data_IF_115250388497
#
_entry.id   IF_115250388497
#
_cell.length_a   1.000
_cell.length_b   1.000
_cell.length_c   1.000
_cell.angle_alpha   90.00
_cell.angle_beta   90.00
_cell.angle_gamma   90.00
#
_symmetry.space_group_name_H-M   'P 1'
#
loop_
_entity.id
_entity.type
_entity.pdbx_description
1 polymer ?
#
# COMPACT_ATOMS: atom_id res chain seq x y z
N UNK A 1 -15.63 -22.64 -44.18
CA UNK A 1 -15.13 -21.40 -43.05
C UNK A 1 -15.66 -21.33 -41.82
N UNK A 2 -15.13 -21.18 -41.11
CA UNK A 2 -13.61 -21.79 -40.77
C UNK A 2 -13.86 -22.38 -39.22
N UNK A 3 -12.30 -23.24 -39.13
CA UNK A 3 -11.87 -24.16 -38.21
C UNK A 3 -11.64 -23.54 -37.34
N UNK A 4 -12.40 -23.76 -35.71
CA UNK A 4 -11.86 -23.30 -34.50
C UNK A 4 -10.41 -23.43 -34.22
N UNK A 5 -9.61 -22.60 -33.47
CA UNK A 5 -8.60 -22.33 -33.62
C UNK A 5 -7.91 -23.29 -32.42
N UNK A 6 -7.34 -24.27 -32.61
CA UNK A 6 -6.97 -24.89 -32.05
C UNK A 6 -5.58 -23.81 -30.69
N UNK A 7 -5.68 -23.64 -30.23
CA UNK A 7 -4.73 -22.87 -29.44
C UNK A 7 -2.85 -23.12 -29.97
N UNK A 8 -2.59 -21.37 -30.96
CA UNK A 8 -1.67 -21.63 -31.51
C UNK A 8 -0.09 -21.53 -30.43
N UNK A 9 -0.48 -21.90 -29.50
CA UNK A 9 1.17 -21.62 -28.94
C UNK A 9 1.30 -22.26 -27.41
N UNK A 10 1.62 -23.58 -27.81
CA UNK A 10 2.02 -24.43 -26.77
C UNK A 10 3.57 -24.71 -26.88
N UNK A 11 4.65 -23.93 -26.09
CA UNK A 11 5.94 -23.90 -26.06
C UNK A 11 5.87 -24.95 -26.08
N UNK A 12 6.50 -25.83 -26.82
CA UNK A 12 7.29 -27.59 -26.01
C UNK A 12 8.26 -27.00 -25.00
N UNK A 13 8.12 -26.92 -23.66
CA UNK A 13 9.04 -27.22 -22.60
C UNK A 13 10.46 -28.22 -22.91
N UNK A 14 11.36 -27.69 -23.78
CA UNK A 14 12.60 -28.41 -23.80
C UNK A 14 13.18 -27.97 -22.45
N UNK A 15 13.28 -28.35 -21.48
CA UNK A 15 14.07 -28.96 -20.32
C UNK A 15 15.19 -29.54 -20.88
N UNK A 16 16.48 -29.05 -21.03
CA UNK A 16 17.39 -29.50 -20.76
C UNK A 16 18.01 -28.90 -19.39
N UNK A 17 19.46 -29.73 -19.16
CA UNK A 17 19.43 -29.32 -17.68
C UNK A 17 21.00 -28.51 -17.92
N UNK A 18 20.73 -27.10 -17.19
CA UNK A 18 21.80 -26.14 -17.05
C UNK A 18 23.05 -26.21 -16.65
N UNK A 19 23.04 -27.09 -15.33
CA UNK A 19 23.92 -27.36 -14.28
C UNK A 19 23.54 -29.10 -13.91
N UNK A 20 25.37 -28.99 -13.99
CA UNK A 20 25.58 -30.67 -13.00
C UNK A 20 26.68 -30.71 -12.13
N UNK A 21 26.28 -30.52 -11.02
CA UNK A 21 27.07 -31.04 -9.89
C UNK A 21 27.63 -32.46 -9.47
N UNK A 22 28.89 -32.64 -9.73
CA UNK A 22 29.90 -33.80 -9.67
C UNK A 22 30.59 -33.55 -8.15
N UNK A 23 30.50 -35.01 -7.42
CA UNK A 23 30.92 -35.01 -6.38
C UNK A 23 31.64 -36.29 -6.08
N UNK A 24 33.45 -36.00 -6.17
CA UNK A 24 33.96 -37.20 -5.57
C UNK A 24 33.18 -38.43 -4.67
N UNK A 25 33.49 -39.69 -5.19
CA UNK A 25 32.64 -40.41 -3.98
C UNK A 25 33.90 -40.48 -2.80
N UNK A 26 34.66 -40.75 -3.08
CA UNK A 26 35.64 -40.42 -1.66
C UNK A 26 35.44 -39.38 -0.57
N UNK A 27 34.88 -38.22 -0.90
CA UNK A 27 34.71 -37.05 -0.42
C UNK A 27 33.32 -36.81 -0.21
N UNK A 28 32.30 -37.53 -0.14
CA UNK A 28 31.04 -37.43 -0.08
C UNK A 28 30.74 -37.87 1.18
N UNK A 29 31.21 -38.53 1.91
CA UNK A 29 30.64 -38.07 3.37
C UNK A 29 31.21 -36.96 4.36
N UNK A 30 32.60 -36.13 4.12
CA UNK A 30 32.85 -35.34 4.40
C UNK A 30 32.30 -33.93 3.86
N UNK A 31 31.86 -33.93 2.73
CA UNK A 31 30.46 -32.72 2.38
C UNK A 31 29.23 -32.40 2.73
N UNK A 32 28.45 -34.48 2.51
CA UNK A 32 27.04 -34.20 3.02
C UNK A 32 27.71 -34.66 4.80
N UNK A 33 27.37 -33.44 5.68
CA UNK A 33 27.83 -33.34 6.55
C UNK A 33 26.23 -33.33 7.30
N UNK A 34 26.39 -34.15 8.57
CA UNK A 34 24.67 -34.19 9.41
C UNK A 34 24.34 -32.78 10.40
N UNK A 35 24.19 -31.39 9.42
CA UNK A 35 24.21 -30.20 10.31
C UNK A 35 22.79 -30.29 11.15
N UNK A 36 22.96 -30.54 12.82
CA UNK A 36 21.99 -29.99 13.60
C UNK A 36 21.80 -28.87 13.95
N UNK A 37 20.48 -28.51 14.20
CA UNK A 37 20.22 -27.52 14.42
C UNK A 37 20.98 -26.42 16.04
N UNK A 38 21.75 -27.53 16.37
CA UNK A 38 22.48 -26.85 17.56
C UNK A 38 24.15 -26.52 17.02
N UNK A 39 24.24 -26.52 15.84
CA UNK A 39 25.72 -26.40 15.21
C UNK A 39 25.52 -24.74 14.74
N UNK A 40 24.14 -24.71 14.06
CA UNK A 40 23.73 -23.47 13.50
C UNK A 40 24.02 -22.38 14.98
N UNK A 41 25.06 -21.44 14.68
CA UNK A 41 25.37 -20.78 16.31
C UNK A 41 24.37 -19.49 16.38
N UNK A 42 24.03 -19.74 17.97
CA UNK A 42 22.87 -18.87 18.25
C UNK A 42 22.82 -17.30 18.42
N UNK A 43 24.10 -16.91 17.66
CA UNK A 43 23.57 -15.88 17.13
C UNK A 43 22.66 -15.36 15.80
N UNK A 44 23.28 -16.45 15.14
CA UNK A 44 22.19 -16.64 13.84
C UNK A 44 20.98 -17.09 14.29
N UNK A 45 20.66 -17.63 15.09
CA UNK A 45 18.77 -17.82 15.32
C UNK A 45 18.54 -16.40 15.60
N UNK A 46 18.86 -15.98 16.99
CA UNK A 46 18.68 -14.75 17.84
C UNK A 46 18.13 -13.93 17.00
N UNK A 47 18.92 -13.60 15.87
CA UNK A 47 18.85 -12.23 14.71
C UNK A 47 17.79 -12.56 13.71
N UNK A 48 17.75 -13.80 12.98
CA UNK A 48 16.86 -14.19 12.69
C UNK A 48 14.88 -14.34 13.44
N UNK A 49 14.84 -15.01 14.47
CA UNK A 49 13.64 -14.54 15.12
C UNK A 49 13.55 -13.42 15.15
N UNK A 50 14.27 -12.05 15.55
CA UNK A 50 14.23 -10.89 15.74
C UNK A 50 13.88 -10.16 14.62
N UNK A 51 14.23 -10.29 13.60
CA UNK A 51 13.72 -9.86 11.88
C UNK A 51 12.60 -10.98 11.47
N UNK A 52 12.02 -11.93 11.92
CA UNK A 52 11.14 -12.32 11.64
C UNK A 52 9.72 -11.45 12.82
N UNK A 53 10.10 -11.37 13.93
CA UNK A 53 9.04 -10.88 14.91
C UNK A 53 8.78 -9.25 14.30
N UNK A 54 9.92 -8.79 13.71
CA UNK A 54 9.93 -7.69 13.30
C UNK A 54 9.20 -7.14 12.15
N UNK A 55 9.19 -7.75 10.78
CA UNK A 55 8.39 -8.00 9.90
C UNK A 55 6.76 -8.40 9.87
N UNK A 56 6.84 -9.56 11.14
CA UNK A 56 5.59 -9.41 11.59
C UNK A 56 4.46 -8.49 11.92
N UNK A 57 4.85 -7.79 13.24
CA UNK A 57 4.55 -6.73 13.80
C UNK A 57 4.68 -5.20 12.26
N UNK A 58 5.54 -5.23 11.80
CA UNK A 58 5.41 -4.21 10.70
C UNK A 58 4.01 -4.42 9.64
N UNK A 59 3.80 -5.71 9.14
CA UNK A 59 2.80 -6.12 8.29
C UNK A 59 1.40 -6.13 9.14
N UNK A 60 1.44 -6.65 10.49
CA UNK A 60 0.07 -6.28 10.87
C UNK A 60 -0.31 -5.02 11.38
N UNK A 61 0.83 -4.00 11.56
CA UNK A 61 0.65 -2.50 11.00
C UNK A 61 0.25 -1.57 10.28
N UNK A 62 0.64 -1.94 8.86
CA UNK A 62 0.31 -1.84 7.11
C UNK A 62 -1.12 -2.69 7.11
N UNK A 63 -1.06 -3.44 7.75
CA UNK A 63 -2.39 -4.62 7.21
C UNK A 63 -4.05 -3.93 8.16
N UNK A 64 -3.59 -3.08 9.41
CA UNK A 64 -4.37 -2.37 9.73
C UNK A 64 -5.28 -1.28 9.62
N UNK A 65 -4.36 -0.23 8.59
CA UNK A 65 -4.72 1.15 8.46
C UNK A 65 -4.66 0.77 6.73
N UNK A 66 -5.55 1.96 6.15
CA UNK A 66 -5.49 2.26 4.87
C UNK A 66 -5.38 3.45 4.30
N UNK A 67 -4.58 3.43 3.45
CA UNK A 67 -4.08 5.28 3.05
C UNK A 67 -5.70 5.55 2.31
N UNK A 68 -5.88 6.40 2.47
CA UNK A 68 -6.95 7.37 2.16
C UNK A 68 -6.76 8.50 1.27
N UNK A 69 -6.95 9.41 -0.17
CA UNK A 69 -6.15 10.26 -0.65
C UNK A 69 -7.60 11.20 -0.74
N UNK A 70 -7.56 12.37 -0.06
CA UNK A 70 -8.71 13.28 -0.92
C UNK A 70 -8.34 14.11 -1.10
N UNK A 71 -9.28 14.53 -2.45
CA UNK A 71 -9.06 15.76 -3.24
C UNK A 71 -10.24 16.34 -3.32
N UNK A 72 -9.79 17.78 -3.37
CA UNK A 72 -11.36 18.63 -3.09
C UNK A 72 -10.95 19.75 -4.85
N UNK A 73 -12.22 20.01 -5.06
CA UNK A 73 -12.61 20.91 -6.31
C UNK A 73 -11.79 21.39 -6.73
N UNK A 74 -10.71 22.60 -5.93
CA UNK A 74 -9.50 23.33 -6.01
C UNK A 74 -8.04 22.49 -6.56
N UNK A 75 -8.38 21.49 -5.89
CA UNK A 75 -7.05 20.28 -6.83
C UNK A 75 -7.52 19.75 -8.15
N UNK A 76 -8.63 19.24 -8.55
CA UNK A 76 -8.94 18.99 -9.69
C UNK A 76 -8.91 20.24 -10.66
N UNK A 77 -8.91 21.42 -10.88
CA UNK A 77 -9.10 22.87 -11.23
C UNK A 77 -7.58 22.73 -11.74
N UNK A 78 -6.77 22.67 -11.03
CA UNK A 78 -5.29 23.38 -11.27
C UNK A 78 -4.66 21.87 -12.43
N UNK A 79 -4.75 20.68 -11.65
CA UNK A 79 -4.26 19.73 -12.97
C UNK A 79 -5.00 19.46 -14.24
N UNK A 80 -5.65 19.51 -14.37
CA UNK A 80 -6.85 19.73 -15.92
C UNK A 80 -6.38 20.79 -16.73
N UNK A 81 -5.72 21.70 -16.66
CA UNK A 81 -5.39 22.56 -17.47
C UNK A 81 -3.80 22.59 -17.72
N UNK A 82 -2.96 21.15 -17.30
CA UNK A 82 -1.71 20.98 -17.50
C UNK A 82 -1.57 19.62 -18.12
N UNK A 83 -2.81 19.24 -18.76
CA UNK A 83 -3.01 18.45 -19.98
C UNK A 83 -2.52 16.63 -19.52
N UNK A 84 -2.17 16.70 -18.32
CA UNK A 84 -1.93 15.27 -17.52
C UNK A 84 -3.11 14.44 -17.83
N UNK A 85 -3.28 13.08 -18.57
CA UNK A 85 -3.71 12.25 -18.26
C UNK A 85 -4.69 11.74 -16.84
N UNK A 86 -4.14 12.38 -15.39
CA UNK A 86 -5.01 12.01 -14.31
C UNK A 86 -5.71 13.34 -13.84
N UNK A 87 -6.88 12.89 -12.73
CA UNK A 87 -7.69 13.37 -13.08
C UNK A 87 -7.30 14.92 -11.54
N UNK A 88 -6.54 14.60 -10.23
CA UNK A 88 -5.75 15.46 -9.68
C UNK A 88 -4.34 14.70 -9.41
N UNK A 89 -3.45 15.76 -9.18
CA UNK A 89 -1.85 15.33 -8.73
C UNK A 89 -2.13 14.51 -7.52
N UNK A 90 -1.59 13.27 -7.75
CA UNK A 90 -1.37 12.83 -6.31
C UNK A 90 -0.53 12.58 -5.31
N UNK A 91 0.70 14.06 -5.55
CA UNK A 91 1.27 14.50 -4.65
C UNK A 91 0.92 15.54 -3.48
N UNK A 92 -0.10 16.59 -4.54
CA UNK A 92 -0.57 17.23 -4.06
C UNK A 92 -2.02 16.73 -3.32
N UNK A 93 -2.58 16.08 -2.99
CA UNK A 93 -3.43 15.88 -2.25
C UNK A 93 -3.36 15.45 -0.97
N UNK A 94 -4.24 15.80 0.43
CA UNK A 94 -4.72 15.48 1.42
C UNK A 94 -4.83 13.88 1.61
N UNK A 95 -3.68 13.59 2.04
CA UNK A 95 -3.38 12.06 2.50
C UNK A 95 -3.76 11.47 4.24
N UNK A 96 -4.33 11.04 4.42
CA UNK A 96 -5.29 10.41 5.42
C UNK A 96 -4.81 8.63 6.10
N UNK A 97 -3.80 8.51 6.65
CA UNK A 97 -3.73 7.21 7.39
C UNK A 97 -5.13 6.45 8.41
N UNK A 98 -6.07 5.79 8.17
CA UNK A 98 -7.08 5.51 8.92
C UNK A 98 -7.21 4.05 9.13
N UNK A 99 -7.65 3.53 10.45
CA UNK A 99 -7.98 2.07 10.53
C UNK A 99 -8.88 1.30 9.62
N UNK A 100 -8.45 0.17 9.17
CA UNK A 100 -9.55 -0.34 7.81
C UNK A 100 -11.02 -0.57 9.02
N UNK A 101 -11.28 -0.76 10.62
CA UNK A 101 -12.36 -0.89 11.12
C UNK A 101 -12.93 0.26 10.78
N UNK A 102 -12.35 1.15 10.69
CA UNK A 102 -13.35 2.55 11.05
C UNK A 102 -14.32 2.70 10.06
N UNK A 103 -15.61 3.36 10.64
CA UNK A 103 -16.83 3.31 9.84
C UNK A 103 -17.03 4.71 9.15
N UNK A 104 -17.30 4.88 7.67
CA UNK A 104 -16.97 5.34 7.06
C UNK A 104 -17.53 6.96 7.78
N UNK A 105 -19.05 6.70 8.50
CA UNK A 105 -19.70 7.85 8.93
C UNK A 105 -18.71 8.54 9.91
N UNK A 106 -18.08 7.92 10.62
CA UNK A 106 -16.70 8.56 11.46
C UNK A 106 -16.08 9.35 10.67
N UNK A 107 -15.73 8.68 9.45
CA UNK A 107 -14.24 9.66 8.52
C UNK A 107 -15.18 10.88 8.20
N UNK A 108 -16.47 10.89 7.77
CA UNK A 108 -17.14 12.06 7.74
C UNK A 108 -17.01 13.04 7.94
N UNK A 109 -17.06 12.80 8.94
CA UNK A 109 -17.08 13.91 10.84
C UNK A 109 -15.39 14.00 10.88
N UNK A 110 -14.57 13.58 11.04
CA UNK A 110 -13.69 13.67 10.74
C UNK A 110 -13.14 14.75 9.37
N UNK A 111 -13.78 14.42 8.25
CA UNK A 111 -13.30 15.63 6.82
C UNK A 111 -14.09 16.98 6.87
N UNK A 112 -15.30 16.97 7.93
CA UNK A 112 -15.91 18.02 7.83
C UNK A 112 -15.48 18.78 8.75
N UNK A 113 -15.15 18.31 9.84
CA UNK A 113 -14.37 19.24 11.41
C UNK A 113 -13.15 19.72 10.47
N UNK A 114 -12.59 18.97 10.05
CA UNK A 114 -11.10 19.49 9.61
C UNK A 114 -11.44 20.46 8.05
N UNK A 115 -12.30 20.81 7.40
CA UNK A 115 -12.93 21.30 6.02
C UNK A 115 -12.98 22.54 7.31
N UNK A 116 -13.81 22.35 8.27
CA UNK A 116 -14.32 24.01 9.15
C UNK A 116 -13.07 24.18 9.60
N UNK A 117 -11.96 23.39 10.20
CA UNK A 117 -10.91 24.33 11.05
C UNK A 117 -10.32 25.08 9.99
N UNK A 118 -9.80 24.43 8.63
CA UNK A 118 -9.19 25.09 7.26
C UNK A 118 -10.16 26.32 7.35
N UNK A 119 -11.68 26.45 7.21
CA UNK A 119 -12.32 27.21 6.10
C UNK A 119 -12.51 28.66 7.82
N UNK A 120 -12.00 28.12 8.76
CA UNK A 120 -12.27 29.45 9.71
C UNK A 120 -11.00 29.37 9.90
N UNK A 121 -10.23 29.01 9.82
CA UNK A 121 -8.86 29.62 9.79
C UNK A 121 -8.49 31.01 8.42
N UNK A 122 -9.01 30.47 7.20
CA UNK A 122 -8.97 31.28 5.90
C UNK A 122 -10.19 32.28 6.22
N UNK A 123 -11.26 32.45 7.15
CA UNK A 123 -12.16 33.36 7.57
C UNK A 123 -12.22 34.33 8.56
N UNK A 124 -10.94 33.73 9.27
CA UNK A 124 -10.06 34.92 10.22
C UNK A 124 -9.35 36.06 9.67
N UNK A 125 -9.37 35.95 8.36
CA UNK A 125 -9.01 37.22 7.58
C UNK A 125 -9.70 38.13 7.06
N UNK A 126 -11.15 37.66 7.60
CA UNK A 126 -12.17 38.46 6.82
C UNK A 126 -13.62 38.02 5.94
N UNK A 127 -14.25 37.21 6.79
CA UNK A 127 -16.13 37.50 5.90
C UNK A 127 -16.76 37.39 6.83
N UNK A 128 -18.01 38.09 6.49
CA UNK A 128 -19.20 38.67 7.02
C UNK A 128 -20.25 37.17 7.45
N UNK A 129 -20.26 37.06 8.79
CA UNK A 129 -21.37 36.00 9.57
C UNK A 129 -22.46 35.15 9.18
N UNK A 130 -22.91 36.03 7.68
CA UNK A 130 -24.06 35.33 6.97
C UNK A 130 -24.45 34.02 5.85
N UNK A 131 -22.74 33.97 5.90
CA UNK A 131 -22.70 32.74 4.81
C UNK A 131 -22.64 31.34 5.58
N UNK A 132 -22.57 31.62 6.81
CA UNK A 132 -22.25 30.48 7.99
C UNK A 132 -23.38 29.75 8.38
N UNK A 133 -24.50 30.40 8.05
CA UNK A 133 -25.54 29.64 8.46
C UNK A 133 -26.59 28.73 7.23
N UNK A 134 -26.11 29.02 6.53
CA UNK A 134 -26.55 28.30 4.83
C UNK A 134 -25.63 26.94 5.16
N UNK A 135 -24.56 26.61 5.62
CA UNK A 135 -23.96 25.46 5.67
C UNK A 135 -24.57 24.47 6.75
N UNK A 136 -24.74 25.00 7.45
CA UNK A 136 -25.13 24.37 8.85
C UNK A 136 -26.71 23.66 8.62
N UNK A 137 -27.25 24.44 7.72
CA UNK A 137 -28.15 23.57 6.98
C UNK A 137 -28.17 22.83 5.94
N UNK A 138 -27.21 22.62 5.46
CA UNK A 138 -26.86 21.77 4.56
C UNK A 138 -25.92 20.32 4.96
N UNK A 139 -25.48 20.13 6.01
CA UNK A 139 -24.96 19.05 6.53
C UNK A 139 -26.00 18.50 7.61
N UNK A 140 -27.44 18.77 7.51
CA UNK A 140 -28.10 18.11 8.68
C UNK A 140 -29.44 17.58 7.93
N UNK A 141 -29.47 17.24 6.29
CA UNK A 141 -29.99 16.65 5.45
C UNK A 141 -29.45 15.04 5.00
#
# INVERSE_FOLDING_TARGET
LPQVLSNPFKFKKLSNAYILVYIRDSSKDEIFCNVDEKVIFEHIRATLEREKEKKMKEKAKADSHTIIKVAWKAHCVKHIQEDVFDLVDHHNVQTFCVPKDMPFSTFKKLLAFQKYLLWRNVIGCGANIGQIDNFRKKCSK
#
